data_IF_466114819326
#
_entry.id   IF_466114819326
#
_cell.length_a   1.000
_cell.length_b   1.000
_cell.length_c   1.000
_cell.angle_alpha   90.00
_cell.angle_beta   90.00
_cell.angle_gamma   90.00
#
_symmetry.space_group_name_H-M   'P 1'
#
loop_
_entity.id
_entity.type
_entity.pdbx_description
1 polymer ?
#
# COMPACT_ATOMS: atom_id res chain seq x y z
N UNK A 1 -18.34 -2.97 20.65
CA UNK A 1 -16.97 -2.28 19.96
C UNK A 1 -17.01 -2.51 18.17
N UNK A 2 -17.06 -1.32 17.58
CA UNK A 2 -17.04 -0.92 15.99
C UNK A 2 -15.65 -1.45 15.42
N UNK A 3 -15.43 -2.81 14.58
CA UNK A 3 -14.19 -2.59 13.59
C UNK A 3 -14.16 -1.32 13.12
N UNK A 4 -12.60 -0.82 13.45
CA UNK A 4 -12.19 0.89 12.70
C UNK A 4 -12.43 0.44 11.60
N UNK A 5 -13.15 1.85 10.68
CA UNK A 5 -14.13 1.76 9.36
C UNK A 5 -12.67 2.13 8.57
N UNK A 6 -11.67 2.06 8.67
CA UNK A 6 -10.86 2.63 7.78
C UNK A 6 -9.68 1.10 7.17
N UNK A 7 -10.27 0.17 7.72
CA UNK A 7 -9.84 -1.24 6.79
C UNK A 7 -10.65 -1.51 5.74
N UNK A 8 -12.03 -1.11 5.44
CA UNK A 8 -12.72 -1.82 4.21
C UNK A 8 -12.23 -0.72 2.85
N UNK A 9 -11.82 0.66 2.44
CA UNK A 9 -11.75 1.12 2.22
C UNK A 9 -10.53 0.94 1.12
N UNK A 10 -9.24 -0.09 1.13
CA UNK A 10 -8.26 0.04 0.25
C UNK A 10 -9.08 -1.83 -0.38
N UNK A 11 -10.07 -2.41 0.33
CA UNK A 11 -10.21 -3.20 -0.28
C UNK A 11 -11.13 -3.36 -1.83
N UNK A 12 -11.58 -2.86 -2.25
CA UNK A 12 -12.94 -2.73 -2.86
C UNK A 12 -12.81 -1.20 -3.85
N UNK A 13 -11.75 -0.49 -4.06
CA UNK A 13 -11.37 0.47 -4.92
C UNK A 13 -10.56 -0.34 -5.84
N UNK A 14 -11.46 0.13 -7.70
CA UNK A 14 -10.43 -0.23 -8.74
C UNK A 14 -9.47 0.68 -8.92
N UNK A 15 -8.46 -0.49 -9.89
CA UNK A 15 -6.60 0.47 -10.41
C UNK A 15 -7.67 1.91 -11.24
N UNK A 16 -8.67 2.08 -11.73
CA UNK A 16 -9.33 3.16 -12.44
C UNK A 16 -9.49 4.37 -10.97
N UNK A 17 -10.10 3.95 -10.34
CA UNK A 17 -10.42 4.90 -9.34
C UNK A 17 -9.09 4.54 -8.23
N UNK A 18 -8.21 3.98 -7.78
CA UNK A 18 -7.25 4.11 -7.24
C UNK A 18 -6.47 5.33 -7.98
N UNK A 19 -5.64 5.06 -8.99
CA UNK A 19 -5.40 6.62 -10.01
C UNK A 19 -5.54 7.50 -9.56
N UNK A 20 -7.26 7.87 -9.54
CA UNK A 20 -8.42 9.21 -9.66
C UNK A 20 -7.89 9.43 -8.13
N UNK A 21 -8.15 8.78 -7.14
CA UNK A 21 -7.99 9.33 -5.96
C UNK A 21 -6.86 9.47 -5.44
N UNK A 22 -5.67 8.78 -6.07
CA UNK A 22 -4.07 9.55 -5.67
C UNK A 22 -3.90 10.65 -6.67
N UNK A 23 -4.87 11.05 -7.25
CA UNK A 23 -4.11 11.77 -8.30
C UNK A 23 -3.23 12.14 -9.45
N UNK A 24 -3.27 10.36 -9.94
CA UNK A 24 -2.71 10.03 -10.82
C UNK A 24 -3.33 9.68 -12.19
N UNK A 25 -2.31 9.97 -13.40
CA UNK A 25 -3.06 9.56 -14.36
C UNK A 25 -2.28 8.59 -15.26
N UNK A 26 -3.40 7.13 -15.81
CA UNK A 26 -2.65 6.22 -16.30
C UNK A 26 -2.18 6.11 -17.51
N UNK A 27 -2.54 7.56 -18.64
CA UNK A 27 -2.49 7.95 -19.95
C UNK A 27 -0.75 8.52 -19.56
N UNK A 28 -0.41 9.31 -18.43
CA UNK A 28 1.10 9.98 -18.20
C UNK A 28 2.59 8.71 -18.00
N UNK A 29 3.37 8.78 -18.47
CA UNK A 29 3.95 8.14 -18.68
C UNK A 29 5.10 8.10 -17.54
N UNK A 30 5.26 9.32 -16.81
CA UNK A 30 6.29 9.54 -15.44
C UNK A 30 5.44 8.50 -14.50
N UNK A 31 3.77 8.96 -14.37
CA UNK A 31 2.68 8.48 -13.29
C UNK A 31 2.98 7.10 -13.31
N UNK A 32 3.01 6.39 -14.41
CA UNK A 32 3.10 4.75 -14.49
C UNK A 32 4.70 4.42 -14.09
N UNK A 33 5.62 5.05 -14.46
CA UNK A 33 6.84 5.16 -14.14
C UNK A 33 6.36 4.67 -12.13
N UNK A 34 5.66 5.94 -11.84
CA UNK A 34 5.81 6.30 -10.42
C UNK A 34 4.77 4.65 -10.09
N UNK A 35 3.99 4.41 -10.22
CA UNK A 35 2.95 3.32 -10.21
C UNK A 35 3.98 1.80 -9.96
N UNK A 36 5.12 1.43 -11.17
CA UNK A 36 5.83 0.24 -10.91
C UNK A 36 6.86 0.23 -9.94
N UNK A 37 7.27 1.32 -9.78
CA UNK A 37 7.78 1.43 -8.02
C UNK A 37 7.14 1.34 -7.10
N UNK A 38 5.73 1.82 -6.93
CA UNK A 38 5.04 1.60 -5.70
C UNK A 38 4.65 -0.38 -5.45
N UNK A 39 4.31 -1.01 -7.06
CA UNK A 39 4.38 -1.87 -7.00
C UNK A 39 5.31 -2.72 -6.73
N UNK A 40 6.83 -2.46 -6.94
CA UNK A 40 8.22 -3.01 -6.41
C UNK A 40 8.03 -3.30 -4.71
N UNK A 41 7.33 -1.93 -4.47
CA UNK A 41 8.02 -1.83 -2.94
C UNK A 41 7.04 -2.88 -1.99
N UNK A 42 5.29 -2.47 -2.44
CA UNK A 42 4.26 -3.41 -2.31
C UNK A 42 5.24 -4.83 -1.95
N UNK A 43 5.62 -5.89 -3.39
CA UNK A 43 6.11 -6.84 -3.76
C UNK A 43 6.63 -7.22 -2.66
N UNK A 44 8.02 -6.17 -2.14
CA UNK A 44 8.68 -6.59 -1.21
C UNK A 44 8.20 -6.48 0.01
N UNK A 45 7.23 -6.09 0.37
CA UNK A 45 6.62 -5.78 1.88
C UNK A 45 6.18 -7.43 1.65
N UNK A 46 5.34 -7.21 1.01
CA UNK A 46 4.31 -9.06 0.74
C UNK A 46 5.44 -10.01 1.11
N UNK A 47 6.28 -10.05 0.51
CA UNK A 47 7.67 -10.47 0.68
C UNK A 47 8.10 -11.25 2.17
N UNK A 48 8.47 -9.77 2.62
CA UNK A 48 8.37 -9.88 4.27
C UNK A 48 7.72 -10.28 4.80
N UNK A 49 6.41 -9.97 4.70
CA UNK A 49 5.38 -10.47 5.40
C UNK A 49 5.48 -11.87 5.38
N UNK A 50 5.51 -12.23 4.47
CA UNK A 50 4.94 -14.18 3.68
C UNK A 50 6.82 -14.31 5.03
N UNK A 51 7.53 -14.25 4.69
CA UNK A 51 8.87 -14.79 5.30
C UNK A 51 8.82 -14.99 6.61
N UNK A 52 8.07 -13.97 7.51
CA UNK A 52 8.05 -13.63 8.51
C UNK A 52 6.38 -14.54 9.33
N UNK A 53 5.63 -14.79 8.26
CA UNK A 53 4.76 -15.34 8.49
C UNK A 53 4.49 -16.81 7.98
N UNK A 54 5.81 -17.81 7.98
CA UNK A 54 6.10 -18.90 7.13
C UNK A 54 4.97 -20.35 7.94
N UNK A 55 4.07 -19.73 9.09
CA UNK A 55 3.43 -20.63 9.66
C UNK A 55 2.12 -20.18 10.35
N UNK A 56 1.44 -19.10 9.34
CA UNK A 56 0.41 -18.81 9.78
C UNK A 56 -0.18 -17.50 9.20
N UNK A 57 -1.38 -17.21 8.94
CA UNK A 57 -2.25 -15.87 8.81
C UNK A 57 -1.44 -14.80 9.02
N UNK A 58 -0.83 -13.86 8.48
CA UNK A 58 -0.70 -12.51 8.71
C UNK A 58 -1.74 -12.03 9.56
N UNK A 59 -1.33 -11.07 10.92
CA UNK A 59 -2.24 -10.69 11.76
C UNK A 59 -2.51 -9.17 11.31
N UNK A 60 -3.38 -8.44 11.48
CA UNK A 60 -3.68 -6.79 11.11
C UNK A 60 -2.49 -6.40 11.69
N UNK A 61 -1.70 -6.56 12.45
CA UNK A 61 -0.47 -5.73 13.58
C UNK A 61 0.36 -5.91 12.31
N UNK A 62 0.79 -7.50 11.85
CA UNK A 62 2.04 -7.22 10.99
C UNK A 62 1.80 -6.51 9.73
N UNK A 63 0.55 -6.50 9.30
CA UNK A 63 0.35 -6.16 8.14
C UNK A 63 0.53 -4.35 8.47
N UNK A 64 -0.14 -3.82 9.56
CA UNK A 64 0.69 -2.04 9.92
C UNK A 64 2.06 -2.14 9.82
N UNK A 65 2.70 -2.72 10.45
CA UNK A 65 3.87 -2.73 10.86
C UNK A 65 4.65 -2.65 9.21
N UNK A 66 3.95 -3.71 8.17
CA UNK A 66 4.58 -3.69 7.20
C UNK A 66 4.26 -1.54 6.20
N UNK A 67 3.24 -1.76 6.48
CA UNK A 67 2.73 -0.46 6.39
C UNK A 67 3.58 1.11 6.45
N UNK A 68 3.74 0.41 7.68
CA UNK A 68 4.73 1.81 8.29
C UNK A 68 6.08 1.70 7.68
N UNK A 69 6.53 -0.04 7.47
CA UNK A 69 8.01 0.09 7.17
C UNK A 69 8.13 0.50 5.46
N UNK A 70 6.93 -0.15 4.81
CA UNK A 70 7.24 1.03 3.14
C UNK A 70 7.18 2.36 3.37
N UNK A 71 6.42 2.91 4.04
CA UNK A 71 6.20 3.98 3.86
C UNK A 71 7.42 4.88 4.52
N UNK A 72 7.85 4.56 5.32
CA UNK A 72 9.60 4.91 5.75
C UNK A 72 10.83 4.68 5.05
N UNK A 73 10.64 4.05 4.20
CA UNK A 73 11.70 2.91 3.71
C UNK A 73 11.54 3.71 1.99
N UNK A 74 10.39 4.60 1.67
CA UNK A 74 9.68 4.47 0.14
C UNK A 74 10.42 5.68 -0.59
N UNK A 75 10.73 5.05 -2.00
CA UNK A 75 10.94 6.05 -2.65
C UNK A 75 10.78 6.98 -2.83
N UNK A 76 12.26 8.39 -2.50
CA UNK A 76 11.71 9.82 -2.92
C UNK A 76 10.71 10.18 -3.95
N UNK A 77 10.44 9.44 -4.99
CA UNK A 77 9.86 10.00 -6.34
C UNK A 77 8.02 8.64 -5.66
N UNK A 78 8.05 8.00 -4.83
CA UNK A 78 6.65 6.95 -4.54
C UNK A 78 5.91 8.11 -3.08
N UNK A 79 7.17 8.54 -2.82
CA UNK A 79 6.84 9.13 -1.13
C UNK A 79 5.94 10.32 -1.04
N UNK A 80 5.52 11.13 -2.25
CA UNK A 80 4.40 12.13 -2.09
C UNK A 80 3.48 11.72 -2.68
N UNK A 81 3.47 10.66 -3.15
CA UNK A 81 1.31 9.99 -3.25
C UNK A 81 1.74 9.10 -2.14
N UNK A 82 2.24 8.23 -1.59
CA UNK A 82 1.98 7.92 -0.10
C UNK A 82 1.55 8.97 0.64
N UNK A 83 2.16 10.12 1.08
CA UNK A 83 1.79 11.46 1.51
C UNK A 83 -0.05 11.42 1.47
N UNK A 84 -0.57 11.13 0.22
CA UNK A 84 -1.83 11.58 -0.09
C UNK A 84 -3.04 10.52 0.84
N UNK A 85 -2.11 9.38 1.17
CA UNK A 85 -2.75 8.15 2.07
C UNK A 85 -2.60 8.09 3.51
N UNK A 86 -2.23 9.07 4.00
CA UNK A 86 -1.75 8.67 5.46
C UNK A 86 -2.80 9.54 6.02
N UNK A 87 -2.82 8.49 7.05
CA UNK A 87 -3.56 8.95 8.44
C UNK A 87 -2.33 8.67 9.59
N UNK A 88 -2.47 10.20 10.09
CA UNK A 88 -1.79 10.83 10.95
C UNK A 88 -2.61 10.71 12.23
N UNK A 89 -1.95 10.52 13.56
CA UNK A 89 -1.95 10.33 15.00
C UNK A 89 -0.79 11.42 15.47
N UNK A 90 -0.84 12.47 16.06
CA UNK A 90 -0.24 13.06 16.82
C UNK A 90 1.08 13.65 16.18
N UNK A 91 0.84 13.83 14.60
CA UNK A 91 1.73 14.15 13.68
C UNK A 91 2.59 12.99 13.23
N UNK A 92 2.18 11.52 13.80
CA UNK A 92 2.87 10.16 13.23
C UNK A 92 2.22 9.99 12.54
N UNK A 93 2.13 9.23 11.20
CA UNK A 93 1.86 8.39 10.67
C UNK A 93 1.36 6.69 11.07
N UNK A 94 0.55 6.41 11.31
CA UNK A 94 0.05 5.31 11.62
C UNK A 94 -0.83 4.52 10.95
N UNK A 95 -1.39 4.91 9.80
CA UNK A 95 -1.72 4.09 8.67
C UNK A 95 -1.46 4.64 7.28
N UNK A 96 -1.56 4.27 6.30
CA UNK A 96 -1.72 4.41 4.71
C UNK A 96 -2.78 3.65 3.76
N UNK A 97 -3.69 4.20 3.70
CA UNK A 97 -4.91 3.34 2.78
C UNK A 97 -4.16 3.15 1.33
N UNK A 98 -3.35 3.93 0.64
CA UNK A 98 -2.48 4.06 -0.40
C UNK A 98 -1.40 2.72 -0.34
N UNK A 99 -1.09 3.01 0.79
CA UNK A 99 0.17 1.37 0.80
C UNK A 99 -0.75 0.20 0.44
N UNK A 100 -1.68 0.05 1.61
CA UNK A 100 -2.19 -0.72 2.06
C UNK A 100 -3.26 -1.75 0.82
N UNK A 101 -3.28 -0.44 -0.03
CA UNK A 101 -4.48 -1.04 -1.16
C UNK A 101 -3.22 -1.49 -2.21
N UNK A 102 -2.18 -1.07 -2.26
CA UNK A 102 -0.59 -1.70 -3.12
C UNK A 102 -0.54 -3.19 -2.61
N UNK A 103 -0.59 -3.23 -1.07
CA UNK A 103 0.31 -4.47 -0.74
C UNK A 103 -1.76 -5.43 -0.88
N UNK A 104 -2.76 -4.90 -1.20
CA UNK A 104 -3.69 -5.75 -1.13
C UNK A 104 -3.76 -6.73 -2.66
N UNK A 105 -3.18 -5.48 -3.54
CA UNK A 105 -3.14 -6.23 -5.14
C UNK A 105 -2.08 -6.41 -5.66
N UNK A 106 -0.74 -6.77 -4.69
CA UNK A 106 0.70 -7.21 -5.00
C UNK A 106 -0.19 -9.03 -4.41
N UNK A 107 -1.42 -8.93 -3.79
CA UNK A 107 -1.48 -10.37 -3.03
C UNK A 107 -2.63 -10.98 -3.83
N UNK A 108 -3.21 -10.15 -4.35
CA UNK A 108 -4.33 -10.68 -5.44
C UNK A 108 -3.90 -10.72 -6.88
N UNK A 109 -2.84 -9.88 -7.29
CA UNK A 109 -2.39 -10.04 -8.95
C UNK A 109 -2.10 -11.48 -8.83
N UNK A 110 -2.15 -12.08 -10.13
CA UNK A 110 -2.15 -13.92 -9.94
C UNK A 110 -0.37 -13.78 -10.95
N UNK A 111 0.68 -14.56 -10.03
CA UNK A 111 1.45 -14.76 -10.17
C UNK A 111 2.40 -14.64 -11.75
N UNK A 112 2.96 -13.23 -12.21
CA UNK A 112 3.40 -13.36 -13.36
C UNK A 112 3.11 -12.14 -14.29
N UNK A 113 3.87 -11.16 -14.60
CA UNK A 113 3.77 -10.40 -15.57
C UNK A 113 5.19 -11.24 -16.32
#
# INVERSE_FOLDING_TARGET
MAPPENTTHGRSVSEADFFRQIGMDREDTVHLQIYELMQTEAIAGLQRMTQANSGGDASEVDFRAEVLRIYQGADPSTKPVYDRGATLSNGTMTDNWVIRWMLWEAMHQPNGR
#
